data_IF_286781161134
#
_entry.id   IF_286781161134
#
_cell.length_a   1.000
_cell.length_b   1.000
_cell.length_c   1.000
_cell.angle_alpha   90.00
_cell.angle_beta   90.00
_cell.angle_gamma   90.00
#
_symmetry.space_group_name_H-M   'P 1'
#
loop_
_entity.id
_entity.type
_entity.pdbx_description
1 polymer ?
#
# COMPACT_ATOMS: atom_id res chain seq x y z
N UNK A 1 -21.79 52.65 3.94
CA UNK A 1 -21.30 51.95 2.84
C UNK A 1 -20.72 51.05 2.86
N UNK A 2 -21.93 50.29 2.16
CA UNK A 2 -21.59 48.68 2.15
C UNK A 2 -22.55 48.35 1.11
N UNK A 3 -21.57 47.90 -0.13
CA UNK A 3 -21.82 47.50 -1.40
C UNK A 3 -21.85 45.91 -1.18
N UNK A 4 -23.74 45.34 -1.38
CA UNK A 4 -23.57 44.17 -1.55
C UNK A 4 -23.44 43.93 -3.56
N UNK A 5 -23.05 43.51 -3.49
CA UNK A 5 -21.99 42.81 -4.89
C UNK A 5 -23.00 41.50 -5.14
N UNK A 6 -24.36 41.60 -6.04
CA UNK A 6 -25.32 40.87 -6.17
C UNK A 6 -24.56 39.85 -6.83
N UNK A 7 -25.48 38.79 -6.62
CA UNK A 7 -25.34 37.44 -7.68
C UNK A 7 -26.08 37.53 -8.46
N UNK A 8 -25.82 37.49 -9.85
CA UNK A 8 -26.24 37.33 -11.19
C UNK A 8 -25.01 37.06 -12.09
N UNK A 9 -25.35 35.57 -12.65
CA UNK A 9 -24.41 35.36 -13.60
C UNK A 9 -23.12 34.28 -13.06
N UNK A 10 -23.38 33.01 -12.36
CA UNK A 10 -22.87 32.19 -12.66
C UNK A 10 -23.38 31.59 -14.15
N UNK A 11 -22.41 31.09 -15.18
CA UNK A 11 -23.06 30.46 -16.43
C UNK A 11 -23.15 29.17 -16.05
N UNK A 12 -24.09 28.70 -15.65
CA UNK A 12 -24.27 26.68 -15.50
C UNK A 12 -24.24 26.60 -16.75
N UNK A 13 -23.26 25.68 -16.83
CA UNK A 13 -22.84 24.64 -18.28
C UNK A 13 -23.73 24.07 -18.71
N UNK A 14 -25.24 23.71 -18.44
CA UNK A 14 -26.70 23.59 -18.45
C UNK A 14 -27.68 24.87 -19.53
N UNK A 15 -27.18 24.36 -20.52
CA UNK A 15 -28.41 24.97 -21.90
C UNK A 15 -29.89 24.16 -21.20
N UNK A 16 -30.84 25.12 -20.97
CA UNK A 16 -31.90 24.23 -20.25
C UNK A 16 -32.65 24.27 -21.72
N UNK A 17 -32.72 22.90 -22.39
CA UNK A 17 -33.89 22.52 -23.55
C UNK A 17 -35.31 22.89 -22.92
N UNK A 18 -36.29 23.58 -23.54
CA UNK A 18 -37.30 23.59 -23.07
C UNK A 18 -38.49 22.66 -23.60
N UNK A 19 -38.09 21.40 -23.22
CA UNK A 19 -39.04 20.76 -23.26
C UNK A 19 -40.31 20.18 -22.50
N UNK A 20 -40.68 20.63 -22.36
CA UNK A 20 -41.81 20.21 -21.54
C UNK A 20 -42.30 19.08 -21.19
N UNK A 21 -42.10 17.99 -20.41
CA UNK A 21 -42.02 16.66 -19.97
C UNK A 21 -40.90 15.77 -19.55
N UNK A 22 -39.66 16.15 -19.77
CA UNK A 22 -38.89 15.63 -19.40
C UNK A 22 -38.07 15.59 -17.86
N UNK A 23 -38.71 14.45 -16.81
CA UNK A 23 -38.71 14.78 -15.70
C UNK A 23 -36.98 15.08 -15.31
N UNK A 24 -37.00 16.47 -14.47
CA UNK A 24 -35.48 16.75 -13.82
C UNK A 24 -34.91 15.06 -13.52
N UNK A 25 -33.48 14.88 -13.97
CA UNK A 25 -32.83 13.46 -13.21
C UNK A 25 -32.47 13.84 -11.67
N UNK A 26 -32.95 13.10 -10.87
CA UNK A 26 -32.72 13.27 -9.48
C UNK A 26 -31.71 12.74 -9.46
N UNK A 27 -30.48 13.44 -9.73
CA UNK A 27 -28.83 13.53 -9.74
C UNK A 27 -29.02 13.82 -7.86
N UNK A 28 -28.56 13.20 -6.82
CA UNK A 28 -28.67 13.24 -5.63
C UNK A 28 -27.73 14.85 -5.20
N UNK A 29 -28.57 15.84 -4.92
CA UNK A 29 -28.41 17.08 -4.42
C UNK A 29 -27.86 16.23 -2.91
N UNK A 30 -26.87 16.17 -2.60
CA UNK A 30 -26.46 16.23 -1.24
C UNK A 30 -26.39 17.96 -0.90
N UNK A 31 -26.71 17.85 0.82
CA UNK A 31 -26.69 19.48 1.03
C UNK A 31 -25.59 20.69 0.87
N UNK A 32 -25.81 21.56 0.78
CA UNK A 32 -24.91 22.76 -0.20
C UNK A 32 -23.99 23.38 1.12
N UNK A 33 -24.20 23.41 2.13
CA UNK A 33 -23.44 23.95 3.17
C UNK A 33 -22.18 23.66 3.82
N UNK A 34 -21.25 22.46 3.45
CA UNK A 34 -20.31 21.48 3.28
C UNK A 34 -19.58 20.83 2.66
N UNK A 35 -20.22 21.77 1.56
CA UNK A 35 -19.42 20.22 0.05
C UNK A 35 -18.48 21.26 -0.29
N UNK A 36 -17.40 20.29 -0.07
CA UNK A 36 -16.26 20.94 -0.90
C UNK A 36 -16.77 20.75 -2.68
N UNK A 37 -17.47 20.94 -2.93
CA UNK A 37 -17.98 21.05 -4.50
C UNK A 37 -18.28 22.20 -4.99
N UNK A 38 -18.29 22.98 -4.18
CA UNK A 38 -17.75 24.68 -4.67
C UNK A 38 -16.27 25.19 -4.86
N UNK A 39 -15.40 24.37 -4.14
CA UNK A 39 -13.95 24.75 -4.21
C UNK A 39 -13.84 23.84 -5.53
N UNK A 40 -13.30 24.96 -6.68
CA UNK A 40 -12.98 24.73 -7.83
C UNK A 40 -11.04 24.63 -7.89
N UNK A 41 -10.64 24.07 -8.16
CA UNK A 41 -9.33 24.35 -8.92
C UNK A 41 -8.85 23.86 -9.90
N UNK A 42 -7.82 24.44 -10.72
CA UNK A 42 -6.95 23.42 -11.80
C UNK A 42 -5.57 23.86 -11.45
N UNK A 43 -5.29 24.39 -10.60
CA UNK A 43 -3.72 24.66 -9.82
C UNK A 43 -3.90 23.34 -9.02
N UNK A 44 -2.81 22.80 -10.00
CA UNK A 44 -2.25 21.27 -9.36
C UNK A 44 -1.20 21.63 -8.58
N UNK A 45 -1.33 21.18 -6.81
CA UNK A 45 -0.72 21.13 -6.03
C UNK A 45 0.91 20.43 -6.43
N UNK A 46 1.67 21.16 -6.60
CA UNK A 46 2.96 21.03 -6.80
C UNK A 46 3.71 20.40 -5.75
N UNK A 47 3.65 20.26 -4.34
CA UNK A 47 3.81 19.18 -3.05
C UNK A 47 3.16 17.87 -2.68
N UNK A 48 3.23 17.28 -2.76
CA UNK A 48 2.45 15.89 -2.20
C UNK A 48 1.92 17.00 -0.70
N UNK A 49 0.84 15.87 -0.31
CA UNK A 49 -0.07 16.45 0.40
C UNK A 49 0.70 16.28 2.42
N UNK A 50 1.44 17.26 3.24
CA UNK A 50 1.85 17.36 3.98
C UNK A 50 0.57 17.28 5.14
N UNK A 51 -0.71 17.63 5.30
CA UNK A 51 -1.61 17.62 6.32
C UNK A 51 -3.00 17.35 5.31
N UNK A 52 -4.49 17.45 6.49
CA UNK A 52 -5.27 17.24 5.31
C UNK A 52 -5.94 18.35 4.58
N UNK A 53 -5.47 19.34 5.18
CA UNK A 53 -5.51 20.46 4.14
C UNK A 53 -5.23 20.53 2.67
N UNK A 54 -4.08 19.71 2.39
CA UNK A 54 -3.80 19.71 1.12
C UNK A 54 -4.11 18.55 0.84
N UNK A 55 -4.44 17.59 1.56
CA UNK A 55 -4.86 16.66 0.76
C UNK A 55 -6.92 16.77 0.33
N UNK A 56 -6.91 17.57 0.43
CA UNK A 56 -8.44 18.41 0.09
C UNK A 56 -8.54 19.02 -0.99
N UNK A 57 -6.91 19.83 -0.90
CA UNK A 57 -6.74 20.80 -2.14
C UNK A 57 -6.45 19.62 -3.23
N UNK A 58 -5.82 18.98 -2.93
CA UNK A 58 -5.70 17.47 -4.06
C UNK A 58 -6.95 17.04 -4.81
N UNK A 59 -7.73 16.36 -3.44
CA UNK A 59 -8.92 15.95 -3.92
C UNK A 59 -9.96 16.73 -4.99
N UNK A 60 -9.71 18.08 -4.79
CA UNK A 60 -10.42 19.07 -5.14
C UNK A 60 -9.89 19.15 -6.66
N UNK A 61 -8.18 19.63 -6.74
CA UNK A 61 -7.82 19.77 -7.92
C UNK A 61 -8.16 18.60 -8.83
N UNK A 62 -7.95 16.90 -8.08
CA UNK A 62 -8.47 16.37 -9.54
C UNK A 62 -9.73 15.63 -9.73
N UNK A 63 -10.77 16.29 -9.05
CA UNK A 63 -12.10 15.95 -8.68
C UNK A 63 -12.85 17.02 -10.15
N UNK A 64 -11.81 18.52 -9.49
CA UNK A 64 -12.02 19.72 -11.18
C UNK A 64 -11.31 19.33 -12.35
N UNK A 65 -10.31 18.44 -12.49
CA UNK A 65 -10.05 17.96 -13.29
C UNK A 65 -10.94 16.77 -14.19
N UNK A 66 -11.64 16.52 -13.52
CA UNK A 66 -12.42 15.47 -14.15
C UNK A 66 -13.85 16.05 -14.79
N UNK A 67 -14.06 16.93 -13.95
CA UNK A 67 -15.47 18.12 -14.11
C UNK A 67 -14.52 18.47 -15.55
N UNK A 68 -13.31 19.11 -15.38
CA UNK A 68 -13.63 19.92 -17.26
C UNK A 68 -13.18 19.36 -18.05
N UNK A 69 -12.20 17.76 -17.99
CA UNK A 69 -12.11 16.65 -19.07
C UNK A 69 -13.65 16.27 -19.44
N UNK A 70 -14.08 16.17 -18.47
CA UNK A 70 -15.65 14.92 -19.52
C UNK A 70 -16.76 15.63 -18.58
N UNK A 71 -17.11 16.66 -18.45
CA UNK A 71 -18.98 16.77 -18.38
C UNK A 71 -19.88 16.14 -19.45
N UNK A 72 -19.11 16.13 -20.68
CA UNK A 72 -19.61 15.44 -22.28
C UNK A 72 -19.01 14.10 -22.74
N UNK A 73 -17.95 13.87 -22.18
CA UNK A 73 -17.22 12.36 -22.59
C UNK A 73 -17.63 11.18 -21.80
N UNK A 74 -18.95 10.98 -21.02
CA UNK A 74 -19.57 9.99 -20.37
C UNK A 74 -20.58 9.41 -21.08
N UNK A 75 -20.89 10.04 -22.38
CA UNK A 75 -22.44 9.74 -22.90
C UNK A 75 -21.55 8.91 -24.27
N UNK A 76 -20.28 8.96 -24.21
CA UNK A 76 -19.47 8.06 -25.60
C UNK A 76 -18.62 6.93 -25.17
N UNK A 77 -17.67 6.22 -24.59
CA UNK A 77 -17.50 5.29 -24.38
C UNK A 77 -16.76 5.35 -22.54
N UNK A 78 -17.21 4.15 -22.46
CA UNK A 78 -16.80 3.61 -21.01
C UNK A 78 -14.95 3.71 -20.67
N UNK A 79 -14.70 4.98 -20.41
CA UNK A 79 -13.33 5.09 -20.34
C UNK A 79 -12.62 3.82 -19.59
N UNK A 80 -11.82 2.99 -20.04
CA UNK A 80 -11.70 1.98 -19.76
C UNK A 80 -10.40 2.47 -18.82
N UNK A 81 -10.26 1.99 -17.31
CA UNK A 81 -9.50 2.23 -16.39
C UNK A 81 -8.22 1.40 -16.62
N UNK A 82 -7.44 2.02 -16.65
CA UNK A 82 -5.58 1.87 -17.20
C UNK A 82 -5.12 1.08 -15.95
N UNK A 83 -4.89 -0.04 -16.39
CA UNK A 83 -4.85 -1.45 -15.32
C UNK A 83 -3.30 -0.68 -14.70
N UNK A 84 -3.53 -0.92 -12.98
CA UNK A 84 -1.92 -0.09 -12.65
C UNK A 84 -0.86 -1.51 -12.96
N UNK A 85 0.35 -1.51 -12.90
CA UNK A 85 1.43 -1.82 -12.84
C UNK A 85 2.53 -1.84 -11.77
N UNK A 86 2.26 -3.47 -11.02
CA UNK A 86 3.51 -3.15 -9.90
C UNK A 86 4.84 -3.19 -10.18
N UNK A 87 4.75 -4.16 -11.29
CA UNK A 87 6.44 -4.17 -11.67
C UNK A 87 7.10 -3.41 -12.38
N UNK A 88 6.04 -1.95 -12.92
CA UNK A 88 6.84 -0.79 -13.53
C UNK A 88 6.93 0.19 -12.17
N UNK A 89 5.91 0.20 -11.64
CA UNK A 89 6.47 1.17 -10.21
C UNK A 89 7.61 0.73 -9.40
N UNK A 90 7.70 -0.71 -9.34
CA UNK A 90 8.63 -1.40 -8.61
C UNK A 90 10.08 -1.08 -9.09
N UNK A 91 10.18 -1.35 -10.44
CA UNK A 91 11.33 -1.10 -11.09
C UNK A 91 11.56 0.43 -11.33
N UNK A 92 11.06 1.53 -11.11
CA UNK A 92 11.37 2.85 -10.59
C UNK A 92 11.77 3.48 -9.42
N UNK A 93 11.37 2.21 -8.42
CA UNK A 93 11.66 3.07 -7.16
C UNK A 93 12.60 1.84 -6.62
N UNK A 94 12.78 0.40 -7.07
CA UNK A 94 13.40 -0.26 -6.38
C UNK A 94 14.29 -1.23 -7.62
N UNK A 95 14.92 -0.57 -8.16
CA UNK A 95 15.57 -1.15 -9.82
C UNK A 95 16.54 -2.26 -9.62
N UNK A 96 16.58 -2.98 -7.79
CA UNK A 96 17.17 -4.35 -7.93
C UNK A 96 16.56 -5.65 -7.79
N UNK A 97 15.41 -4.94 -8.20
CA UNK A 97 14.39 -6.83 -7.73
C UNK A 97 14.37 -7.43 -8.80
N UNK A 98 14.35 -8.47 -8.21
CA UNK A 98 14.08 -9.77 -9.36
C UNK A 98 12.12 -10.28 -9.16
N UNK A 99 11.64 -9.96 -10.35
CA UNK A 99 9.90 -10.45 -10.17
C UNK A 99 10.04 -11.92 -9.87
N UNK A 100 9.24 -12.42 -9.35
CA UNK A 100 8.99 -13.97 -8.90
C UNK A 100 8.63 -14.39 -10.59
N UNK A 101 9.06 -15.56 -10.33
CA UNK A 101 8.51 -16.96 -11.76
C UNK A 101 8.53 -18.00 -11.44
N UNK A 102 8.02 -18.81 -12.26
CA UNK A 102 7.33 -20.11 -12.15
C UNK A 102 8.90 -20.68 -11.77
N UNK A 103 9.87 -20.71 -12.79
CA UNK A 103 11.34 -21.15 -12.31
C UNK A 103 11.70 -20.98 -11.10
N UNK A 104 11.33 -19.65 -10.30
CA UNK A 104 11.84 -19.45 -8.95
C UNK A 104 11.34 -20.47 -7.90
N UNK A 105 10.08 -20.69 -7.74
CA UNK A 105 8.92 -21.32 -7.18
C UNK A 105 9.14 -22.81 -7.36
N UNK A 106 8.79 -23.04 -8.70
CA UNK A 106 8.80 -24.56 -8.57
C UNK A 106 10.25 -25.51 -8.29
N UNK A 107 11.12 -25.43 -8.82
CA UNK A 107 11.96 -26.16 -7.65
C UNK A 107 12.08 -26.65 -6.32
N UNK A 108 11.59 -25.26 -5.29
CA UNK A 108 11.75 -25.43 -4.04
C UNK A 108 10.86 -26.18 -3.24
N UNK A 109 10.46 -27.34 -3.79
CA UNK A 109 9.32 -28.29 -3.53
C UNK A 109 8.30 -27.68 -2.26
N UNK A 110 7.24 -27.73 -2.37
CA UNK A 110 5.94 -27.67 -1.44
C UNK A 110 4.80 -28.22 -2.52
N UNK A 111 3.48 -29.40 -1.91
CA UNK A 111 2.47 -29.56 -2.63
C UNK A 111 1.58 -28.38 -2.30
N UNK A 112 2.13 -27.18 -1.56
CA UNK A 112 0.90 -26.05 -1.46
C UNK A 112 1.36 -24.73 -2.84
N UNK A 113 2.55 -25.27 -2.88
CA UNK A 113 3.08 -24.43 -4.49
C UNK A 113 2.76 -24.91 -5.59
N UNK A 114 2.50 -26.14 -5.72
CA UNK A 114 2.39 -26.85 -6.79
C UNK A 114 1.29 -26.63 -7.98
N UNK A 115 -0.24 -25.75 -7.30
CA UNK A 115 -0.69 -25.16 -8.00
C UNK A 115 -0.68 -24.00 -8.90
N UNK A 116 0.20 -23.60 -8.74
CA UNK A 116 1.06 -22.28 -9.76
C UNK A 116 2.34 -22.17 -10.63
N UNK A 117 2.64 -23.58 -10.01
CA UNK A 117 3.82 -23.98 -11.31
C UNK A 117 2.84 -24.87 -12.41
N UNK A 118 1.82 -25.12 -12.69
CA UNK A 118 1.08 -25.68 -14.17
C UNK A 118 0.37 -24.46 -14.50
N UNK A 119 0.85 -23.59 -14.27
CA UNK A 119 -0.10 -21.97 -14.71
C UNK A 119 0.76 -21.02 -15.52
N UNK A 120 1.09 -20.92 -16.77
CA UNK A 120 1.79 -20.31 -17.15
C UNK A 120 3.40 -19.62 -16.87
N UNK A 121 3.89 -18.89 -18.45
CA UNK A 121 5.74 -18.62 -18.78
C UNK A 121 5.42 -17.47 -17.80
N UNK A 122 4.29 -16.96 -17.70
CA UNK A 122 4.51 -15.54 -17.08
C UNK A 122 3.49 -15.17 -15.97
N UNK A 123 3.81 -14.61 -14.67
CA UNK A 123 2.71 -14.08 -13.72
C UNK A 123 2.78 -12.76 -13.92
N UNK A 124 1.14 -12.58 -13.39
CA UNK A 124 0.79 -11.24 -13.65
C UNK A 124 1.05 -10.26 -13.01
N UNK A 125 1.46 -9.21 -12.50
CA UNK A 125 1.45 -7.97 -11.83
C UNK A 125 1.06 -6.58 -12.03
N UNK A 126 -0.14 -6.74 -12.55
CA UNK A 126 -0.77 -5.30 -13.05
C UNK A 126 -2.25 -6.06 -11.85
N UNK A 127 -3.01 -5.13 -11.78
CA UNK A 127 -4.38 -4.70 -10.55
C UNK A 127 -5.40 -3.72 -11.66
N UNK A 128 -6.92 -3.95 -11.55
CA UNK A 128 -7.61 -3.20 -11.60
C UNK A 128 -8.11 -2.15 -10.23
N UNK A 129 -7.61 -2.63 -9.42
CA UNK A 129 -7.68 -1.24 -8.07
C UNK A 129 -7.44 0.28 -8.34
N UNK A 130 -8.39 0.95 -7.89
CA UNK A 130 -7.70 2.12 -7.73
C UNK A 130 -6.43 2.34 -6.88
N UNK A 131 -5.35 3.19 -7.04
CA UNK A 131 -4.73 3.31 -5.74
C UNK A 131 -4.56 4.77 -5.70
N UNK A 132 -4.13 5.43 -4.55
CA UNK A 132 -3.39 6.90 -4.31
C UNK A 132 -2.51 6.12 -3.68
N UNK A 133 -0.80 6.26 -3.97
CA UNK A 133 0.07 6.18 -3.19
C UNK A 133 0.15 7.33 -2.40
N UNK A 134 1.00 7.53 -1.51
CA UNK A 134 1.47 8.28 -0.76
C UNK A 134 0.23 9.42 -0.76
N UNK A 135 -0.73 8.96 -0.19
CA UNK A 135 -1.93 9.71 0.52
C UNK A 135 -1.72 10.36 1.47
N UNK A 136 -0.78 9.85 2.71
CA UNK A 136 -0.33 10.83 3.36
C UNK A 136 1.24 10.49 3.50
N UNK A 137 1.96 11.29 3.36
CA UNK A 137 3.41 11.56 4.04
C UNK A 137 4.11 12.60 4.18
N UNK A 138 4.44 13.25 5.58
CA UNK A 138 5.33 14.67 5.94
C UNK A 138 6.69 14.19 5.09
N UNK A 139 7.42 13.25 4.75
CA UNK A 139 8.44 13.56 4.40
C UNK A 139 8.42 13.21 2.94
N UNK A 140 8.27 13.85 2.30
CA UNK A 140 8.35 13.72 0.55
C UNK A 140 9.83 13.21 -0.42
N UNK A 141 10.94 13.98 0.66
CA UNK A 141 12.45 13.67 0.02
C UNK A 141 13.35 12.26 0.16
N UNK A 142 12.18 10.99 1.26
CA UNK A 142 13.22 9.45 1.14
C UNK A 142 12.59 9.11 -0.23
N UNK A 143 11.47 9.06 -1.04
CA UNK A 143 11.24 8.51 -1.60
C UNK A 143 11.71 8.33 -3.27
N UNK A 144 12.63 9.31 -3.04
CA UNK A 144 13.69 9.49 -4.50
C UNK A 144 15.02 9.10 -3.56
N UNK A 145 15.76 8.89 -2.29
CA UNK A 145 16.62 8.48 -1.55
C UNK A 145 16.67 7.05 -0.56
N UNK A 146 17.56 5.94 -1.28
CA UNK A 146 17.37 4.74 -0.82
C UNK A 146 17.65 4.87 0.71
N UNK A 147 16.52 5.08 1.55
CA UNK A 147 16.75 5.21 2.92
C UNK A 147 17.44 3.84 3.71
N UNK A 148 18.35 3.88 4.79
CA UNK A 148 19.00 3.03 5.41
C UNK A 148 17.60 2.13 6.45
N UNK A 149 17.89 1.19 6.27
CA UNK A 149 17.35 0.44 7.64
C UNK A 149 16.20 -0.30 6.71
N UNK A 150 14.58 -0.61 7.82
CA UNK A 150 14.00 -1.81 6.98
C UNK A 150 12.70 -0.85 7.67
N UNK A 151 11.62 -1.51 6.45
CA UNK A 151 10.22 -0.62 6.29
C UNK A 151 9.31 -1.50 6.44
N UNK A 152 8.23 -1.80 7.93
CA UNK A 152 7.89 -2.74 8.03
C UNK A 152 6.23 -2.18 6.93
N UNK A 153 6.25 -3.03 6.05
CA UNK A 153 5.29 -3.17 5.10
C UNK A 153 4.04 -4.01 5.40
N UNK A 154 2.93 -3.15 5.70
CA UNK A 154 1.75 -3.76 6.59
C UNK A 154 0.31 -3.07 5.45
N UNK A 155 -0.95 -4.19 5.63
CA UNK A 155 -2.22 -3.79 5.50
C UNK A 155 -2.87 -3.75 6.03
N UNK A 156 -4.18 -2.27 6.17
CA UNK A 156 -5.35 -2.53 7.30
C UNK A 156 -6.35 -2.15 6.23
N UNK A 157 -7.75 -2.33 7.52
CA UNK A 157 -8.55 -2.17 6.60
C UNK A 157 -8.82 -0.74 6.89
N UNK A 158 -9.81 0.04 7.03
CA UNK A 158 -10.04 1.46 7.27
C UNK A 158 -10.58 1.21 8.29
N UNK A 159 -11.47 0.60 8.49
CA UNK A 159 -12.17 0.28 9.85
C UNK A 159 -11.29 -0.28 11.21
N UNK A 160 -9.90 -0.80 11.10
CA UNK A 160 -8.73 -1.27 11.74
C UNK A 160 -7.66 0.12 11.77
N UNK A 161 -8.03 1.25 11.44
CA UNK A 161 -7.11 2.41 11.30
C UNK A 161 -6.79 2.79 12.57
N UNK A 162 -7.57 2.77 13.37
CA UNK A 162 -7.20 2.61 15.15
C UNK A 162 -6.03 1.80 15.61
N UNK A 163 -5.59 0.69 14.93
CA UNK A 163 -4.58 -0.17 15.61
C UNK A 163 -2.76 0.80 15.33
N UNK A 164 -3.23 2.19 14.48
CA UNK A 164 -1.96 2.13 14.24
C UNK A 164 -0.98 3.33 15.20
N UNK A 165 -1.76 3.47 16.07
CA UNK A 165 -1.27 4.42 17.09
C UNK A 165 -0.43 3.30 18.02
N UNK A 166 -1.53 1.90 18.17
CA UNK A 166 -0.04 1.31 19.03
C UNK A 166 1.26 0.38 18.27
N UNK A 167 0.50 0.31 16.72
CA UNK A 167 1.73 -0.63 16.28
C UNK A 167 2.93 0.91 15.75
N UNK A 168 2.30 2.12 15.79
CA UNK A 168 3.60 3.42 15.80
C UNK A 168 4.13 3.47 16.91
N UNK A 169 3.93 2.95 18.12
CA UNK A 169 4.33 3.25 19.88
C UNK A 169 5.32 2.19 19.48
N UNK A 170 5.38 0.85 18.99
CA UNK A 170 5.77 -0.38 19.50
C UNK A 170 6.84 -0.59 17.99
N UNK A 171 7.02 0.06 16.80
CA UNK A 171 7.73 0.30 15.79
C UNK A 171 8.03 1.76 15.27
N UNK A 172 9.31 2.05 15.74
CA UNK A 172 9.88 3.10 15.81
C UNK A 172 10.54 3.90 14.11
N UNK A 173 10.80 2.60 13.07
CA UNK A 173 11.45 2.65 12.23
C UNK A 173 10.27 2.88 11.12
N UNK A 174 10.43 2.67 9.74
CA UNK A 174 9.91 3.28 8.40
C UNK A 174 8.41 2.57 8.74
N UNK A 175 7.50 3.13 8.47
CA UNK A 175 6.31 2.34 8.12
C UNK A 175 5.60 2.86 6.82
N UNK A 176 5.38 1.99 6.28
CA UNK A 176 4.24 1.14 4.59
C UNK A 176 3.27 0.73 4.70
N UNK A 177 2.14 1.74 4.75
CA UNK A 177 1.10 1.10 5.58
C UNK A 177 -0.79 1.23 3.70
N UNK A 178 -0.63 0.42 3.43
CA UNK A 178 -1.61 0.09 2.88
C UNK A 178 -3.41 -0.30 3.22
N UNK A 179 -3.97 0.69 3.07
CA UNK A 179 -5.14 1.20 3.83
C UNK A 179 -6.25 1.18 2.69
N UNK A 180 -7.06 -0.26 2.81
CA UNK A 180 -7.82 -0.64 2.23
C UNK A 180 -9.53 -0.01 2.53
N UNK A 181 -10.03 0.15 1.54
CA UNK A 181 -11.89 1.66 2.15
C UNK A 181 -12.37 1.72 0.21
N UNK A 182 -13.46 2.37 0.76
CA UNK A 182 -14.36 2.75 0.24
C UNK A 182 -14.26 4.42 -0.49
N UNK A 183 -14.54 4.64 -1.43
CA UNK A 183 -14.70 6.46 -1.34
C UNK A 183 -15.28 7.29 -0.41
N UNK A 184 -16.37 7.05 0.29
CA UNK A 184 -16.66 7.55 1.39
C UNK A 184 -15.64 7.40 2.70
N UNK A 185 -15.07 6.04 2.45
CA UNK A 185 -13.89 5.98 4.01
C UNK A 185 -12.75 6.63 3.70
N UNK A 186 -12.68 7.58 2.95
CA UNK A 186 -11.42 8.08 2.38
C UNK A 186 -11.48 9.36 3.78
N UNK A 187 -12.50 9.99 4.15
CA UNK A 187 -12.86 11.27 5.06
C UNK A 187 -12.38 10.51 6.01
N UNK A 188 -12.76 9.10 6.83
CA UNK A 188 -12.43 8.79 8.05
C UNK A 188 -10.52 8.75 8.13
N UNK A 189 -9.91 8.25 7.10
CA UNK A 189 -8.90 8.18 7.02
C UNK A 189 -7.91 9.50 7.25
N UNK A 190 -8.42 10.46 6.76
CA UNK A 190 -8.13 11.93 7.08
C UNK A 190 -8.23 12.40 8.33
N UNK A 191 -9.84 12.29 8.69
CA UNK A 191 -9.73 12.15 9.96
C UNK A 191 -9.26 11.82 11.74
N UNK A 192 -8.73 10.48 10.79
CA UNK A 192 -7.67 9.63 11.80
C UNK A 192 -6.32 10.55 11.84
N UNK A 193 -5.85 10.71 10.83
CA UNK A 193 -4.59 11.68 10.71
C UNK A 193 -4.63 13.14 11.33
N UNK A 194 -5.44 13.35 11.35
CA UNK A 194 -5.39 14.63 11.88
C UNK A 194 -5.34 14.85 13.43
N UNK A 195 -6.11 13.07 14.17
CA UNK A 195 -5.72 13.24 15.78
C UNK A 195 -4.43 12.09 16.04
N UNK A 196 -3.83 11.53 14.58
CA UNK A 196 -2.76 10.32 15.19
C UNK A 196 -1.39 11.15 15.35
N UNK A 197 -1.15 10.92 16.88
CA UNK A 197 -0.30 11.56 17.65
C UNK A 197 1.19 11.41 16.96
N UNK A 198 1.55 10.04 16.76
CA UNK A 198 3.05 10.19 16.26
C UNK A 198 3.49 11.50 15.00
N UNK A 199 2.48 11.47 14.42
CA UNK A 199 2.58 12.29 12.89
C UNK A 199 2.13 13.80 13.36
N UNK A 200 1.75 14.08 14.81
CA UNK A 200 1.54 15.57 15.20
C UNK A 200 2.80 15.52 16.32
N UNK A 201 3.53 15.09 16.71
CA UNK A 201 5.02 14.91 17.00
C UNK A 201 6.03 15.01 16.52
N UNK A 202 5.67 14.73 14.70
CA UNK A 202 6.83 15.24 13.72
C UNK A 202 7.20 13.76 13.24
N UNK A 203 7.18 12.67 13.45
CA UNK A 203 7.22 11.11 12.85
C UNK A 203 7.16 11.53 11.41
N UNK A 204 8.15 11.27 11.07
CA UNK A 204 7.88 11.65 9.35
C UNK A 204 8.07 10.24 8.49
N UNK A 205 8.40 9.39 9.12
CA UNK A 205 8.79 7.87 8.82
C UNK A 205 7.65 7.18 8.67
N UNK A 206 6.59 7.45 8.31
CA UNK A 206 4.96 6.86 8.07
C UNK A 206 4.36 7.12 7.30
N UNK A 207 3.99 6.11 5.85
CA UNK A 207 3.81 6.33 4.76
C UNK A 207 2.46 5.54 4.53
N UNK A 208 0.98 6.39 4.51
CA UNK A 208 -0.19 6.14 3.84
C UNK A 208 -0.44 5.97 2.26
N UNK A 209 -0.88 4.96 2.06
CA UNK A 209 -1.19 4.79 0.71
C UNK A 209 -2.97 3.99 0.72
N UNK A 210 -3.60 4.91 0.03
CA UNK A 210 -5.15 4.05 0.15
C UNK A 210 -5.34 3.13 -1.04
N UNK A 211 -5.82 2.41 -1.30
CA UNK A 211 -6.50 1.06 -2.23
C UNK A 211 -7.99 1.16 -1.77
N UNK A 212 -8.73 1.66 -2.88
CA UNK A 212 -9.55 1.40 -3.16
C UNK A 212 -10.63 -0.13 -2.93
N UNK A 213 -11.47 -0.26 -2.04
CA UNK A 213 -12.70 -1.51 -2.15
C UNK A 213 -13.10 -1.65 -3.88
N UNK A 214 -12.91 -2.61 -4.19
CA UNK A 214 -13.80 -3.13 -5.16
C UNK A 214 -14.77 -4.79 -4.89
N UNK A 215 -15.63 -5.10 -5.04
CA UNK A 215 -15.92 -6.74 -4.85
C UNK A 215 -15.59 -7.44 -6.44
N UNK A 216 -14.87 -6.72 -6.90
CA UNK A 216 -14.19 -7.57 -8.56
C UNK A 216 -13.26 -7.81 -8.31
N UNK A 217 -12.84 -7.84 -7.60
CA UNK A 217 -11.22 -7.75 -7.44
C UNK A 217 -10.55 -8.42 -6.10
N UNK A 218 -9.43 -8.75 -6.15
CA UNK A 218 -8.93 -9.65 -4.70
C UNK A 218 -8.00 -8.43 -4.37
N UNK A 219 -7.89 -8.38 -2.73
CA UNK A 219 -7.60 -6.99 -2.39
C UNK A 219 -6.05 -7.62 -1.21
N UNK A 220 -6.10 -8.65 -1.41
CA UNK A 220 -4.72 -9.14 -0.63
C UNK A 220 -3.40 -9.05 -1.26
N UNK A 221 -3.70 -9.37 -2.69
CA UNK A 221 -1.96 -8.86 -3.39
C UNK A 221 -1.95 -7.80 -3.46
N UNK A 222 -2.94 -6.91 -3.78
CA UNK A 222 -2.93 -5.54 -4.13
C UNK A 222 -2.47 -4.92 -2.92
N UNK A 223 -2.70 -4.79 -1.62
CA UNK A 223 -2.72 -4.30 -0.47
C UNK A 223 -1.12 -4.53 -0.32
N UNK A 224 -0.77 -6.10 -0.30
CA UNK A 224 0.77 -6.20 -0.07
C UNK A 224 1.57 -5.47 -1.23
N UNK A 225 1.40 -5.73 -2.33
CA UNK A 225 2.03 -4.67 -3.52
C UNK A 225 2.05 -3.64 -3.10
N UNK A 226 1.36 -2.85 -2.59
CA UNK A 226 1.22 -1.49 -2.78
C UNK A 226 1.68 -1.01 -1.65
N UNK A 227 1.92 -1.82 -0.42
CA UNK A 227 2.81 -1.23 0.70
C UNK A 227 4.07 -1.58 0.38
N UNK A 228 4.29 -2.57 -0.28
CA UNK A 228 5.65 -2.84 -0.61
C UNK A 228 6.50 -1.92 -1.93
N UNK A 229 6.06 -1.61 -2.74
CA UNK A 229 5.91 -0.73 -3.81
C UNK A 229 6.73 0.72 -3.38
N UNK A 230 5.88 1.21 -2.54
CA UNK A 230 6.33 2.52 -1.85
C UNK A 230 6.22 2.55 -0.52
N UNK A 231 7.21 1.21 -0.45
CA UNK A 231 8.06 0.93 1.02
C UNK A 231 9.89 1.93 0.59
N UNK A 232 10.39 3.23 1.97
CA UNK A 232 11.19 3.78 1.34
C UNK A 232 12.64 3.02 1.31
N UNK A 233 12.59 2.14 2.02
CA UNK A 233 14.33 1.22 2.23
C UNK A 233 14.23 -0.07 1.46
N UNK A 234 15.43 -0.28 0.94
CA UNK A 234 15.69 -1.05 0.07
C UNK A 234 15.27 -3.00 0.76
N UNK A 235 15.05 -2.97 2.23
CA UNK A 235 15.06 -4.07 3.05
C UNK A 235 13.12 -3.86 3.25
N UNK A 236 12.43 -4.25 3.12
CA UNK A 236 10.66 -4.69 4.28
C UNK A 236 10.90 -5.78 4.91
N UNK A 237 10.08 -5.72 5.87
CA UNK A 237 9.53 -6.35 7.07
C UNK A 237 8.44 -6.85 6.62
N UNK A 238 7.94 -7.97 6.64
CA UNK A 238 6.25 -8.48 5.98
C UNK A 238 6.10 -9.15 7.34
N UNK A 239 4.86 -9.25 8.20
CA UNK A 239 4.38 -10.20 9.08
C UNK A 239 3.39 -10.93 8.70
N UNK A 240 2.85 -11.95 9.11
CA UNK A 240 1.68 -12.82 8.72
C UNK A 240 0.56 -11.93 9.42
N UNK A 241 0.19 -11.15 10.51
CA UNK A 241 -0.84 -10.69 10.99
C UNK A 241 -0.13 -9.48 11.92
N UNK A 242 -1.18 -8.78 12.70
CA UNK A 242 -1.07 -8.00 13.70
C UNK A 242 -1.10 -7.98 14.90
N UNK A 243 -0.96 -9.47 15.68
CA UNK A 243 -1.10 -9.94 16.80
C UNK A 243 0.55 -10.84 16.69
N UNK A 244 1.49 -9.08 16.88
CA UNK A 244 3.26 -10.48 16.89
C UNK A 244 3.26 -8.68 17.86
N UNK A 245 4.84 -9.08 18.10
CA UNK A 245 5.39 -8.20 18.86
C UNK A 245 6.49 -7.30 18.23
N UNK A 246 5.97 -6.38 17.90
CA UNK A 246 6.61 -4.72 16.53
C UNK A 246 8.05 -4.54 17.24
N UNK A 247 8.07 -3.91 18.87
CA UNK A 247 9.43 -3.94 19.78
C UNK A 247 10.33 -4.74 19.45
N UNK A 248 9.98 -5.97 19.66
CA UNK A 248 10.99 -6.96 19.51
C UNK A 248 11.66 -7.65 18.17
N UNK A 249 10.32 -7.86 17.33
CA UNK A 249 10.45 -7.79 15.89
C UNK A 249 11.78 -6.45 14.98
N UNK A 250 11.25 -4.87 15.21
CA UNK A 250 12.48 -4.51 15.07
C UNK A 250 14.02 -4.31 15.62
N UNK A 251 13.75 -4.50 16.97
CA UNK A 251 14.84 -4.91 17.48
C UNK A 251 15.99 -5.73 16.71
N UNK A 252 15.60 -7.21 16.74
CA UNK A 252 15.89 -7.95 15.76
C UNK A 252 16.28 -7.77 14.69
N UNK A 253 15.44 -7.26 13.63
CA UNK A 253 15.45 -6.81 12.16
C UNK A 253 17.00 -5.97 12.38
N UNK A 254 17.01 -4.57 12.80
CA UNK A 254 17.96 -4.39 12.95
C UNK A 254 19.07 -4.78 13.68
N UNK A 255 18.98 -5.97 14.25
CA UNK A 255 20.35 -6.96 14.85
C UNK A 255 21.10 -7.47 13.75
N UNK A 256 20.49 -8.09 12.46
CA UNK A 256 20.22 -8.24 11.13
C UNK A 256 21.39 -7.85 10.29
N UNK A 257 20.66 -6.65 10.20
CA UNK A 257 21.25 -5.25 9.14
C UNK A 257 22.39 -5.37 9.39
N UNK A 258 22.91 -4.85 10.88
CA UNK A 258 24.84 -5.14 11.34
C UNK A 258 25.30 -6.22 10.84
N UNK A 259 24.75 -7.34 11.17
CA UNK A 259 25.65 -8.44 11.33
C UNK A 259 25.25 -9.41 10.05
N UNK A 260 24.32 -9.02 9.23
CA UNK A 260 24.25 -9.80 8.16
C UNK A 260 25.05 -9.20 6.55
N UNK A 261 25.94 -9.63 5.77
CA UNK A 261 25.77 -9.16 4.23
C UNK A 261 24.49 -9.22 3.31
N UNK A 262 23.90 -9.67 3.54
CA UNK A 262 22.08 -10.52 3.30
C UNK A 262 20.96 -9.93 4.48
N UNK A 263 20.29 -8.85 3.87
CA UNK A 263 19.16 -8.96 4.71
C UNK A 263 17.90 -9.88 4.65
N UNK A 264 18.14 -11.03 3.70
CA UNK A 264 17.24 -12.12 4.06
C UNK A 264 16.83 -13.05 4.94
N UNK A 265 15.47 -12.70 5.72
CA UNK A 265 16.04 -13.23 6.92
C UNK A 265 14.30 -13.79 7.30
N UNK A 266 14.05 -14.95 8.22
CA UNK A 266 13.04 -15.46 8.73
C UNK A 266 13.27 -15.26 10.04
N UNK A 267 12.11 -14.32 10.90
CA UNK A 267 12.00 -13.62 11.99
C UNK A 267 11.36 -14.87 12.38
N UNK A 268 11.37 -15.94 13.50
CA UNK A 268 10.30 -16.94 14.47
C UNK A 268 10.01 -16.69 15.76
N UNK A 269 8.92 -17.48 16.49
CA UNK A 269 9.07 -17.60 17.44
C UNK A 269 9.46 -19.22 17.74
N UNK A 270 10.79 -19.11 18.35
CA UNK A 270 11.39 -20.48 19.10
C UNK A 270 12.34 -20.76 19.72
N UNK A 271 12.61 -21.93 20.32
CA UNK A 271 13.92 -21.97 21.04
C UNK A 271 15.17 -22.49 19.95
N UNK A 272 14.95 -22.59 18.97
CA UNK A 272 16.17 -22.82 18.05
C UNK A 272 17.39 -22.10 17.95
N UNK A 273 18.04 -22.41 19.15
CA UNK A 273 19.27 -21.21 19.54
C UNK A 273 20.42 -21.56 18.54
N UNK A 274 20.66 -23.09 18.45
CA UNK A 274 21.86 -23.67 17.13
C UNK A 274 21.55 -23.19 16.04
N UNK A 275 20.67 -22.57 15.23
CA UNK A 275 20.62 -22.20 14.03
C UNK A 275 20.05 -20.57 13.56
N UNK A 276 20.09 -19.58 15.30
CA UNK A 276 19.41 -18.12 14.90
C UNK A 276 20.73 -18.00 14.78
N UNK A 277 21.25 -16.55 13.69
CA UNK A 277 21.72 -15.81 13.33
C UNK A 277 21.74 -14.79 14.28
N UNK A 278 20.18 -14.09 14.41
CA UNK A 278 20.03 -13.80 15.77
C UNK A 278 18.87 -13.85 16.90
N UNK A 279 19.36 -13.12 18.13
CA UNK A 279 17.72 -14.36 19.17
C UNK A 279 17.58 -12.93 20.07
N UNK A 280 16.26 -12.80 20.03
CA UNK A 280 16.07 -11.67 20.77
C UNK A 280 14.28 -11.90 21.58
N UNK A 281 14.36 -11.86 22.59
CA UNK A 281 12.88 -12.01 23.26
C UNK A 281 12.16 -13.38 22.71
N UNK A 282 12.97 -14.46 22.77
CA UNK A 282 12.18 -15.64 22.10
C UNK A 282 11.59 -15.18 20.59
N UNK A 283 12.35 -14.54 19.89
CA UNK A 283 12.16 -14.51 18.31
C UNK A 283 13.88 -14.79 17.78
N UNK A 284 13.49 -16.07 17.20
CA UNK A 284 14.64 -16.26 16.64
C UNK A 284 15.27 -16.04 15.07
N UNK A 285 16.10 -15.20 14.43
CA UNK A 285 16.28 -14.64 13.13
C UNK A 285 17.09 -15.84 12.83
N UNK A 286 16.76 -16.19 11.29
CA UNK A 286 17.62 -17.18 10.51
C UNK A 286 17.50 -16.62 9.44
N UNK A 287 18.89 -16.17 8.56
CA UNK A 287 19.28 -15.47 7.23
C UNK A 287 18.82 -16.76 6.02
N UNK A 288 18.89 -16.35 5.10
CA UNK A 288 18.28 -17.67 4.15
C UNK A 288 19.83 -17.99 3.24
N UNK A 289 20.40 -17.51 3.45
CA UNK A 289 21.86 -18.20 2.84
C UNK A 289 22.25 -19.28 3.88
N UNK A 290 21.43 -19.22 5.05
CA UNK A 290 21.63 -20.95 5.96
C UNK A 290 21.11 -21.92 5.69
N UNK A 291 19.82 -21.58 4.63
CA UNK A 291 18.79 -22.61 4.97
C UNK A 291 18.97 -23.62 3.84
N UNK A 292 18.90 -24.50 4.24
CA UNK A 292 19.10 -25.49 3.20
C UNK A 292 18.00 -26.41 2.88
N UNK A 293 17.38 -26.47 1.19
CA UNK A 293 16.60 -26.12 1.09
C UNK A 293 15.33 -27.33 1.09
N UNK A 294 15.10 -28.18 2.44
CA UNK A 294 14.63 -29.84 2.24
C UNK A 294 13.97 -30.35 3.76
N UNK A 295 13.73 -29.11 4.56
CA UNK A 295 13.48 -29.79 5.63
C UNK A 295 12.84 -28.20 6.58
N UNK A 296 11.92 -27.16 5.75
CA UNK A 296 10.89 -26.12 6.44
C UNK A 296 9.61 -25.79 6.82
N UNK A 297 9.21 -27.12 7.49
CA UNK A 297 7.95 -26.55 7.73
C UNK A 297 7.94 -25.63 9.11
N UNK A 298 8.09 -24.39 8.96
CA UNK A 298 8.24 -23.54 8.95
C UNK A 298 6.86 -22.51 9.48
N UNK A 299 6.06 -22.80 8.16
CA UNK A 299 4.62 -21.75 8.74
C UNK A 299 4.02 -21.41 9.94
N UNK A 300 3.94 -22.15 10.31
CA UNK A 300 3.78 -22.29 12.11
C UNK A 300 4.02 -21.51 13.12
N UNK A 301 5.52 -21.20 12.75
CA UNK A 301 6.61 -19.98 13.62
C UNK A 301 6.89 -18.94 13.33
N UNK A 302 6.62 -18.50 11.99
CA UNK A 302 7.03 -17.05 11.23
C UNK A 302 6.27 -16.28 12.27
N UNK A 303 6.71 -15.26 12.33
CA UNK A 303 6.38 -13.95 13.13
C UNK A 303 6.91 -12.78 11.93
N UNK A 304 7.69 -13.20 11.13
CA UNK A 304 8.08 -12.00 10.31
C UNK A 304 8.99 -12.56 9.08
N UNK A 305 8.99 -11.99 8.03
CA UNK A 305 10.05 -12.35 6.75
C UNK A 305 10.62 -10.78 6.34
N UNK A 306 11.91 -10.43 6.67
CA UNK A 306 12.76 -9.48 6.23
C UNK A 306 13.26 -10.33 5.04
N UNK A 307 13.11 -9.62 3.42
CA UNK A 307 13.45 -9.62 2.57
C UNK A 307 13.95 -8.32 1.42
N UNK A 308 14.83 -8.19 1.18
CA UNK A 308 14.95 -6.97 -0.41
C UNK A 308 13.41 -6.69 -0.89
N UNK A 309 12.93 -5.16 -0.68
CA UNK A 309 11.93 -4.26 -1.52
C UNK A 309 11.46 -4.72 -2.81
N UNK A 310 12.58 -5.12 -3.63
CA UNK A 310 12.71 -5.31 -5.20
C UNK A 310 12.15 -6.42 -5.21
N UNK A 311 12.60 -7.46 -4.40
CA UNK A 311 12.51 -8.97 -4.88
C UNK A 311 10.74 -9.83 -4.25
N UNK A 312 10.38 -8.39 -3.47
CA UNK A 312 8.99 -8.71 -2.32
C UNK A 312 7.69 -8.32 -3.53
N UNK A 313 7.37 -8.10 -4.29
CA UNK A 313 5.84 -8.39 -4.93
C UNK A 313 5.35 -10.05 -5.35
N UNK A 314 4.39 -10.19 -4.55
CA UNK A 314 3.20 -11.06 -5.25
C UNK A 314 2.56 -11.12 -6.69
N UNK A 315 2.37 -11.97 -7.16
CA UNK A 315 1.75 -12.04 -8.43
C UNK A 315 0.61 -12.26 -7.99
N UNK A 316 -0.29 -11.92 -9.49
CA UNK A 316 -2.34 -11.98 -8.99
C UNK A 316 -2.65 -13.66 -8.94
N UNK A 317 -1.92 -14.36 -9.23
CA UNK A 317 -1.88 -15.85 -8.84
C UNK A 317 -1.79 -16.39 -7.62
N UNK A 318 -0.95 -15.02 -7.05
CA UNK A 318 -0.97 -15.83 -5.39
C UNK A 318 -2.12 -15.23 -4.42
N UNK A 319 -2.64 -14.59 -4.84
CA UNK A 319 -3.87 -13.60 -4.44
C UNK A 319 -5.03 -14.79 -3.46
N UNK A 320 -4.92 -16.06 -4.07
CA UNK A 320 -6.33 -17.05 -3.68
C UNK A 320 -5.58 -17.81 -2.14
N UNK A 321 -4.05 -17.59 -1.88
CA UNK A 321 -3.59 -18.44 -0.77
C UNK A 321 -3.60 -17.28 0.24
N UNK A 322 -3.07 -18.48 1.56
CA UNK A 322 -3.48 -17.81 2.74
C UNK A 322 -1.71 -17.30 2.74
N UNK A 323 -2.06 -15.93 3.74
CA UNK A 323 -0.62 -15.20 4.24
C UNK A 323 0.88 -16.15 4.41
N UNK A 324 1.10 -17.24 4.82
CA UNK A 324 2.13 -18.13 5.34
C UNK A 324 2.54 -18.54 3.58
N UNK A 325 1.36 -19.06 3.27
CA UNK A 325 1.74 -19.74 1.82
C UNK A 325 2.24 -18.90 0.81
N UNK A 326 1.95 -17.50 0.87
CA UNK A 326 2.49 -16.62 0.29
C UNK A 326 4.21 -15.68 0.61
N UNK A 327 4.36 -15.81 1.95
CA UNK A 327 5.38 -15.77 2.46
C UNK A 327 6.54 -17.06 1.95
N UNK A 328 6.01 -18.15 1.83
CA UNK A 328 6.67 -19.48 1.20
C UNK A 328 7.02 -19.10 0.04
N UNK A 329 6.21 -18.82 -1.06
CA UNK A 329 6.05 -18.35 -2.28
C UNK A 329 7.78 -17.13 -2.38
N UNK A 330 7.38 -16.11 -1.60
CA UNK A 330 8.52 -14.65 -1.42
C UNK A 330 9.80 -15.44 -1.04
N UNK A 331 9.87 -16.43 0.00
CA UNK A 331 11.46 -16.62 0.56
C UNK A 331 11.87 -17.95 -0.64
N UNK A 332 10.71 -18.72 -1.31
CA UNK A 332 11.52 -19.51 -2.71
C UNK A 332 12.17 -18.76 -3.59
N UNK A 333 11.18 -17.74 -3.97
CA UNK A 333 11.87 -16.38 -5.10
C UNK A 333 13.11 -16.10 -4.74
N UNK A 334 13.38 -15.88 -3.05
CA UNK A 334 14.92 -14.81 -2.38
C UNK A 334 15.79 -16.12 -2.21
N UNK A 335 15.68 -17.43 -2.48
CA UNK A 335 16.51 -19.01 -2.77
C UNK A 335 16.78 -19.09 -3.82
N UNK A 336 16.16 -18.70 -5.13
CA UNK A 336 16.30 -18.69 -6.26
C UNK A 336 17.44 -18.01 -7.32
N UNK A 337 18.63 -18.12 -7.12
CA UNK A 337 19.62 -18.28 -8.00
C UNK A 337 19.29 -17.49 -9.43
#
# INVERSE_FOLDING_TARGET
LRREVGISKCPTTWSHSNSSGVQDPHIIHASMASKLETNFTLEEPTFLAKNVHDLIKRYVFHRSRFNIMNGYEFRHDPIKVPQFSFSKAMESHHSSGKLMSSRSICPSQGDRLQSICHSLDTFTFTTNHRIHPHFASQDHNSLTRHTSGVSLAISLNIKDISKMTELANQWTGWLSVAVYGTDGETIALLKFLNTFEPIGEGRANIFFHYVYQNDSFLERVALHNVAVTYAPTQTVLLVPNLDVDFSSLETLANSILVKSQSPNAILMASNFDDQCTAFRNHLCAITLDRIKTRDMNFTESIQGLMIQTGSSLLPEEAAHFDKQTQFLALIANSLSD
#
